data_IF_099751789292
#
_entry.id   IF_099751789292
#
_cell.length_a   1.000
_cell.length_b   1.000
_cell.length_c   1.000
_cell.angle_alpha   90.00
_cell.angle_beta   90.00
_cell.angle_gamma   90.00
#
_symmetry.space_group_name_H-M   'P 1'
#
loop_
_entity.id
_entity.type
_entity.pdbx_description
1 polymer ?
#
# COMPACT_ATOMS: atom_id res chain seq x y z
N UNK A 1 -5.38 -6.16 -4.43
CA UNK A 1 -3.99 -6.66 -4.09
C UNK A 1 -3.57 -7.14 -2.87
N UNK A 2 -3.48 -6.60 -1.96
CA UNK A 2 -2.79 -7.08 -0.53
C UNK A 2 -3.88 -8.39 -0.26
N UNK A 3 -5.05 -8.93 -0.79
CA UNK A 3 -6.06 -9.93 0.09
C UNK A 3 -5.25 -11.13 -0.91
N UNK A 4 -4.35 -10.95 -1.44
CA UNK A 4 -3.58 -12.50 -2.43
C UNK A 4 -2.39 -12.81 -1.75
N UNK A 5 -1.92 -12.30 -0.60
CA UNK A 5 -0.77 -12.80 -0.11
C UNK A 5 -1.71 -13.72 1.06
N UNK A 6 -0.62 -14.91 0.43
CA UNK A 6 -1.10 -16.46 1.26
C UNK A 6 -1.03 -16.08 2.91
N UNK A 7 -2.27 -15.99 3.81
CA UNK A 7 -2.21 -15.92 5.05
C UNK A 7 -1.69 -16.91 5.71
N UNK A 8 -1.24 -17.97 5.22
CA UNK A 8 -0.60 -18.39 6.05
C UNK A 8 0.86 -18.16 6.06
N UNK A 9 0.94 -17.61 4.78
CA UNK A 9 2.61 -17.30 4.70
C UNK A 9 2.66 -16.14 5.97
N UNK A 10 1.63 -15.51 6.07
CA UNK A 10 1.75 -14.29 6.64
C UNK A 10 1.44 -14.61 8.30
N UNK A 11 0.89 -15.49 8.45
CA UNK A 11 0.85 -16.00 10.23
C UNK A 11 1.81 -16.70 10.45
N UNK A 12 2.61 -18.08 9.42
CA UNK A 12 3.89 -18.24 10.20
C UNK A 12 4.69 -17.70 10.06
N UNK A 13 5.05 -16.38 9.52
CA UNK A 13 5.54 -15.23 9.91
C UNK A 13 5.79 -14.22 10.95
N UNK A 14 4.62 -14.25 11.44
CA UNK A 14 4.09 -13.06 12.20
C UNK A 14 4.12 -11.65 11.68
N UNK A 15 2.92 -11.86 10.45
CA UNK A 15 3.06 -10.76 9.90
C UNK A 15 1.80 -10.47 10.19
N UNK A 16 1.06 -9.22 10.09
CA UNK A 16 -0.38 -9.07 10.13
C UNK A 16 -0.90 -7.89 9.26
N UNK A 17 -2.11 -8.19 8.67
CA UNK A 17 -2.72 -7.25 7.90
C UNK A 17 -3.75 -5.85 8.31
N UNK A 18 -2.88 -4.36 8.71
CA UNK A 18 -3.86 -3.61 9.36
C UNK A 18 -4.15 -2.81 8.37
N UNK A 19 -6.09 -2.05 8.67
CA UNK A 19 -5.50 -0.61 8.19
C UNK A 19 -5.05 0.39 8.67
N UNK A 20 -4.68 1.16 7.80
CA UNK A 20 -4.15 2.04 8.05
C UNK A 20 -4.92 3.35 8.66
N UNK A 21 -5.47 4.01 9.68
CA UNK A 21 -6.03 4.38 10.04
C UNK A 21 -5.49 6.29 9.62
N UNK A 22 -6.42 6.88 8.18
CA UNK A 22 -5.74 8.08 7.71
C UNK A 22 -7.23 9.56 8.25
N UNK A 23 -6.53 10.47 9.13
CA UNK A 23 -7.49 11.73 9.38
C UNK A 23 -8.49 12.37 8.15
N UNK A 24 -7.99 12.09 7.03
CA UNK A 24 -8.68 12.75 6.07
C UNK A 24 -10.19 11.91 5.62
N UNK A 25 -10.88 11.00 5.79
CA UNK A 25 -11.74 10.61 5.86
C UNK A 25 -13.05 11.10 7.04
N UNK A 26 -12.18 11.58 7.86
CA UNK A 26 -12.91 11.99 9.28
C UNK A 26 -12.98 13.32 8.66
N UNK A 27 -12.11 13.94 8.85
CA UNK A 27 -12.07 15.40 8.40
C UNK A 27 -13.28 15.67 7.40
N UNK A 28 -13.20 15.10 6.54
CA UNK A 28 -14.34 15.08 5.10
C UNK A 28 -15.65 15.10 5.68
N UNK A 29 -15.95 14.40 7.13
CA UNK A 29 -17.42 13.96 7.51
C UNK A 29 -17.29 15.29 8.17
N UNK A 30 -16.53 15.57 8.86
CA UNK A 30 -16.63 16.99 10.16
C UNK A 30 -16.93 18.21 9.25
N UNK A 31 -16.34 18.58 7.63
CA UNK A 31 -16.85 19.48 7.01
C UNK A 31 -18.20 19.11 6.22
N UNK A 32 -18.35 17.93 6.32
CA UNK A 32 -19.68 17.77 5.63
C UNK A 32 -20.68 18.06 6.61
N UNK A 33 -20.55 17.47 7.98
CA UNK A 33 -21.40 17.88 9.20
C UNK A 33 -21.46 19.79 9.32
N UNK A 34 -20.40 19.95 9.43
CA UNK A 34 -20.39 21.50 9.69
C UNK A 34 -20.90 22.29 8.15
N UNK A 35 -20.81 22.11 6.85
CA UNK A 35 -21.80 22.55 6.21
C UNK A 35 -23.43 22.34 6.03
N UNK A 36 -23.45 20.93 6.37
CA UNK A 36 -25.03 20.58 6.80
C UNK A 36 -25.45 21.37 7.53
N UNK A 37 -24.90 21.58 8.72
CA UNK A 37 -25.35 22.77 10.22
C UNK A 37 -25.73 23.59 9.99
N UNK A 38 -25.03 24.66 8.77
CA UNK A 38 -25.06 25.68 8.34
C UNK A 38 -25.90 25.93 7.45
N UNK A 39 -26.16 24.77 6.68
CA UNK A 39 -27.10 25.15 5.36
C UNK A 39 -28.52 25.23 6.32
N UNK A 40 -29.02 24.25 7.18
CA UNK A 40 -29.85 24.33 8.02
C UNK A 40 -30.53 25.54 8.96
N UNK A 41 -29.61 26.82 9.20
CA UNK A 41 -30.05 27.23 10.13
C UNK A 41 -29.81 28.81 8.66
N UNK A 42 -29.81 28.18 7.37
CA UNK A 42 -30.23 29.37 6.37
C UNK A 42 -31.84 29.27 5.99
N UNK A 43 -32.65 30.57 5.79
CA UNK A 43 -33.59 30.87 5.38
C UNK A 43 -34.13 29.64 3.96
N UNK A 44 -35.41 29.12 3.96
CA UNK A 44 -35.65 28.43 2.85
C UNK A 44 -35.52 29.10 1.74
N UNK A 45 -35.63 29.91 1.51
CA UNK A 45 -35.63 31.27 0.64
C UNK A 45 -34.16 31.76 0.05
N UNK A 46 -33.47 31.13 0.59
CA UNK A 46 -32.34 31.64 0.25
C UNK A 46 -31.67 31.31 -0.60
N UNK A 47 -31.29 31.35 -1.64
CA UNK A 47 -30.38 31.24 -3.09
C UNK A 47 -29.29 30.13 -2.72
N UNK A 48 -28.61 30.71 -1.67
CA UNK A 48 -27.21 29.62 -0.79
C UNK A 48 -27.55 28.52 -0.50
N UNK A 49 -28.79 28.63 0.10
CA UNK A 49 -29.47 27.01 0.66
C UNK A 49 -29.26 25.74 -0.05
N UNK A 50 -29.10 25.79 -1.38
CA UNK A 50 -28.94 24.34 -1.86
C UNK A 50 -27.84 24.09 -2.58
N UNK A 51 -27.30 25.00 -2.95
CA UNK A 51 -25.97 24.78 -3.55
C UNK A 51 -24.77 24.28 -2.36
N UNK A 52 -25.55 24.98 -0.65
CA UNK A 52 -24.53 24.30 0.37
C UNK A 52 -25.03 23.20 0.48
N UNK A 53 -26.07 23.00 0.86
CA UNK A 53 -26.70 21.28 0.91
C UNK A 53 -25.88 20.10 -0.41
N UNK A 54 -25.52 20.66 -1.29
CA UNK A 54 -25.56 19.93 -2.66
C UNK A 54 -23.81 19.50 -2.00
N UNK A 55 -23.10 20.52 -1.67
CA UNK A 55 -21.62 20.71 -1.17
C UNK A 55 -21.57 19.60 -0.34
N UNK A 56 -22.41 19.77 0.36
CA UNK A 56 -22.40 19.04 1.78
C UNK A 56 -22.34 17.33 1.67
N UNK A 57 -23.44 17.09 1.16
CA UNK A 57 -23.81 16.21 0.48
C UNK A 57 -22.58 15.40 -0.02
N UNK A 58 -22.20 15.90 -1.35
CA UNK A 58 -20.95 15.46 -1.97
C UNK A 58 -20.14 15.39 -1.10
N UNK A 59 -19.04 15.92 -0.22
CA UNK A 59 -18.41 16.15 0.44
C UNK A 59 -18.79 14.89 1.55
N UNK A 60 -19.79 14.77 1.98
CA UNK A 60 -20.16 13.60 3.27
C UNK A 60 -20.30 11.95 2.13
N UNK A 61 -20.48 11.93 1.00
CA UNK A 61 -20.12 10.47 0.20
C UNK A 61 -18.88 10.48 -0.20
N UNK A 62 -17.67 11.27 -0.21
CA UNK A 62 -16.23 11.43 -0.34
C UNK A 62 -15.78 10.81 0.99
N UNK A 63 -16.24 11.07 2.12
CA UNK A 63 -15.67 10.71 3.59
C UNK A 63 -15.82 9.73 3.78
N UNK A 64 -17.70 9.21 3.18
CA UNK A 64 -17.15 8.10 3.11
C UNK A 64 -16.62 6.66 2.54
N UNK A 65 -16.42 7.17 1.10
CA UNK A 65 -16.30 6.22 0.58
C UNK A 65 -14.32 6.21 0.62
N UNK A 66 -13.91 7.42 1.31
CA UNK A 66 -12.34 7.10 1.69
C UNK A 66 -12.63 5.97 2.68
N UNK A 67 -13.53 6.43 3.72
CA UNK A 67 -13.29 5.14 4.99
C UNK A 67 -13.37 3.48 4.50
N UNK A 68 -13.86 3.48 3.31
CA UNK A 68 -14.45 1.58 2.73
C UNK A 68 -12.70 2.04 2.13
N UNK A 69 -12.18 2.57 1.79
CA UNK A 69 -11.08 2.44 0.85
C UNK A 69 -9.64 2.72 1.69
N UNK A 70 -9.67 2.90 2.80
CA UNK A 70 -8.50 2.66 3.69
C UNK A 70 -7.60 2.14 3.15
N UNK A 71 -5.92 2.35 3.14
CA UNK A 71 -5.00 1.95 2.41
C UNK A 71 -4.64 0.68 3.94
N UNK A 72 -4.48 -0.61 3.46
CA UNK A 72 -3.71 -1.41 4.76
C UNK A 72 -2.12 -1.61 4.43
N UNK A 73 -2.04 -1.55 5.44
CA UNK A 73 -0.38 -2.15 5.89
C UNK A 73 0.04 -3.53 6.66
N UNK A 74 0.69 -3.92 6.02
CA UNK A 74 1.54 -4.91 6.58
C UNK A 74 2.29 -5.20 7.69
N UNK A 75 2.22 -5.59 8.79
CA UNK A 75 3.03 -4.60 10.69
C UNK A 75 3.90 -6.50 10.74
N UNK A 76 5.13 -6.18 10.80
CA UNK A 76 5.96 -7.28 11.21
C UNK A 76 6.22 -7.53 12.45
N UNK A 77 6.35 -8.64 13.84
CA UNK A 77 6.81 -9.03 14.42
C UNK A 77 5.67 -8.30 16.01
N UNK A 78 6.05 -8.78 16.90
CA UNK A 78 4.89 -8.55 18.14
C UNK A 78 5.16 -7.12 18.37
N UNK A 79 6.20 -6.13 17.66
CA UNK A 79 6.00 -4.82 17.92
C UNK A 79 5.76 -3.95 17.08
N UNK A 80 5.04 -5.18 15.75
CA UNK A 80 3.94 -4.27 14.78
C UNK A 80 4.89 -3.62 13.82
N UNK A 81 5.86 -3.53 14.00
CA UNK A 81 6.86 -2.39 12.85
C UNK A 81 6.00 -2.90 11.66
N UNK A 82 5.60 -1.37 10.75
CA UNK A 82 5.35 -0.89 9.19
C UNK A 82 6.52 -1.81 8.18
N UNK A 83 5.80 -2.45 7.29
CA UNK A 83 6.46 -2.77 6.22
C UNK A 83 5.92 -1.58 5.28
N UNK A 84 7.03 -1.69 4.71
CA UNK A 84 6.73 0.17 3.29
C UNK A 84 6.46 -0.95 2.16
N UNK A 85 5.94 -0.60 1.52
CA UNK A 85 5.55 -1.56 -0.11
C UNK A 85 5.89 -0.76 -1.26
N UNK A 86 6.74 -0.93 -1.66
CA UNK A 86 7.33 -0.60 -3.20
C UNK A 86 6.95 -1.41 -4.38
N UNK A 87 6.58 -0.83 -5.51
CA UNK A 87 6.91 -1.07 -6.87
C UNK A 87 8.20 -0.83 -7.68
N UNK A 88 8.77 -1.78 -8.20
CA UNK A 88 10.23 -1.79 -8.71
C UNK A 88 9.64 -2.27 -10.03
N UNK A 89 10.51 -2.02 -11.34
CA UNK A 89 10.42 -1.65 -12.60
C UNK A 89 11.52 -2.23 -13.11
N UNK A 90 11.69 -3.09 -13.76
CA UNK A 90 13.24 -3.76 -14.54
C UNK A 90 12.92 -4.35 -15.69
N UNK A 91 13.98 -4.27 -17.11
CA UNK A 91 13.68 -4.80 -18.08
C UNK A 91 13.70 -6.05 -17.70
N UNK A 92 13.37 -6.98 -19.38
CA UNK A 92 12.84 -8.14 -19.06
C UNK A 92 14.34 -9.29 -18.49
N UNK A 93 15.69 -8.90 -19.44
CA UNK A 93 16.67 -9.37 -19.42
C UNK A 93 17.31 -8.88 -17.79
N UNK A 94 17.00 -8.31 -17.04
CA UNK A 94 17.27 -8.06 -15.66
C UNK A 94 16.96 -9.17 -14.76
N UNK A 95 15.83 -9.66 -15.41
CA UNK A 95 15.50 -10.91 -14.44
C UNK A 95 16.12 -11.81 -13.50
N UNK A 96 17.05 -12.64 -14.15
CA UNK A 96 17.52 -13.27 -12.90
C UNK A 96 18.68 -12.46 -11.84
N UNK A 97 19.16 -11.43 -12.63
CA UNK A 97 19.56 -10.76 -11.79
C UNK A 97 18.84 -10.01 -10.30
N UNK A 98 17.54 -9.93 -10.67
CA UNK A 98 16.88 -9.21 -9.92
C UNK A 98 16.30 -10.57 -8.85
N UNK A 99 16.18 -11.71 -9.30
CA UNK A 99 16.20 -13.10 -8.18
C UNK A 99 16.98 -13.45 -7.48
N UNK A 100 18.20 -12.88 -8.08
CA UNK A 100 19.82 -12.94 -7.00
C UNK A 100 19.66 -11.92 -5.57
N UNK A 101 19.43 -10.64 -6.15
CA UNK A 101 19.12 -9.75 -5.76
C UNK A 101 17.97 -9.97 -4.08
N UNK A 102 16.84 -10.00 -5.01
CA UNK A 102 15.86 -10.45 -3.68
C UNK A 102 16.12 -11.84 -3.11
N UNK A 103 17.06 -12.75 -3.52
CA UNK A 103 17.47 -14.08 -2.46
C UNK A 103 18.49 -13.81 -1.46
N UNK A 104 19.54 -12.62 -1.52
CA UNK A 104 20.93 -12.11 -1.01
C UNK A 104 20.15 -10.90 -0.29
N UNK A 105 18.83 -10.34 -0.23
CA UNK A 105 18.44 -9.65 0.73
C UNK A 105 19.24 -8.05 0.13
N UNK A 106 19.66 -7.81 -1.15
CA UNK A 106 20.68 -6.85 -2.05
C UNK A 106 19.58 -5.65 -2.22
N UNK A 107 18.46 -5.19 -1.09
CA UNK A 107 16.93 -4.36 -1.78
C UNK A 107 17.77 -3.00 -2.00
N UNK A 108 18.85 -2.79 -1.33
CA UNK A 108 19.36 -1.22 -2.07
C UNK A 108 20.12 -1.22 -3.27
N UNK A 109 20.68 -1.82 -3.70
CA UNK A 109 21.08 -2.69 -4.81
C UNK A 109 20.12 -3.01 -5.67
N UNK A 110 18.98 -3.67 -5.46
CA UNK A 110 17.71 -3.71 -6.45
C UNK A 110 16.50 -2.01 -6.50
N UNK A 111 17.50 -1.08 -5.26
CA UNK A 111 16.25 -0.10 -5.86
C UNK A 111 16.80 0.32 -6.84
N UNK A 112 18.83 0.99 -6.42
CA UNK A 112 19.41 1.42 -7.69
C UNK A 112 19.47 1.01 -8.73
N UNK A 113 18.94 -0.25 -9.25
CA UNK A 113 18.89 -0.79 -10.14
C UNK A 113 17.72 -0.08 -11.02
N UNK A 114 16.70 -0.53 -10.60
CA UNK A 114 15.22 -0.29 -11.22
C UNK A 114 14.70 1.11 -11.53
N UNK A 115 14.06 0.82 -12.68
CA UNK A 115 13.56 1.50 -13.81
C UNK A 115 12.72 2.70 -13.08
N UNK A 116 12.68 4.24 -13.30
CA UNK A 116 11.49 5.21 -13.78
C UNK A 116 10.61 4.76 -14.33
N UNK A 117 9.30 4.71 -13.52
CA UNK A 117 7.95 4.71 -14.83
C UNK A 117 7.38 3.47 -14.45
N UNK A 118 6.12 3.07 -15.02
CA UNK A 118 5.20 1.70 -15.09
C UNK A 118 5.68 0.94 -16.54
N UNK A 119 5.99 1.34 -17.17
CA UNK A 119 6.41 0.78 -18.79
C UNK A 119 7.31 -0.40 -18.97
N UNK A 120 7.59 -0.95 -18.04
CA UNK A 120 9.17 -1.93 -17.82
C UNK A 120 8.16 -3.50 -18.31
N UNK A 121 8.59 -4.27 -18.49
CA UNK A 121 8.17 -5.95 -18.45
C UNK A 121 8.05 -6.38 -17.42
N UNK A 122 9.27 -5.91 -16.45
CA UNK A 122 9.28 -6.73 -15.06
C UNK A 122 8.68 -5.69 -13.84
N UNK A 123 8.17 -6.29 -13.42
CA UNK A 123 7.82 -5.85 -12.10
C UNK A 123 8.05 -6.18 -10.72
N UNK A 124 8.18 -5.85 -9.80
CA UNK A 124 8.45 -6.45 -8.48
C UNK A 124 7.34 -5.97 -7.84
N UNK A 125 6.80 -6.50 -6.92
CA UNK A 125 6.34 -5.87 -5.73
C UNK A 125 7.10 -6.45 -4.28
N UNK A 126 7.44 -5.29 -3.59
CA UNK A 126 8.07 -5.28 -2.47
C UNK A 126 7.77 -5.12 -1.35
N UNK A 127 7.49 -5.75 -0.10
CA UNK A 127 7.53 -5.67 1.03
C UNK A 127 8.36 -5.75 2.25
N UNK A 128 9.05 -4.68 2.72
CA UNK A 128 10.13 -4.37 3.43
C UNK A 128 9.93 -4.19 4.75
N UNK A 129 10.53 -4.22 5.91
CA UNK A 129 11.38 -3.36 6.93
C UNK A 129 11.93 -2.62 6.81
N UNK A 130 11.66 -1.64 7.43
CA UNK A 130 12.68 -0.22 7.46
C UNK A 130 13.93 -0.46 7.49
N UNK A 131 14.48 -1.39 8.34
CA UNK A 131 16.18 -2.03 8.39
C UNK A 131 16.17 -3.01 6.84
N UNK A 132 15.12 -3.22 6.41
CA UNK A 132 15.46 -4.63 5.05
C UNK A 132 15.79 -6.23 5.48
N UNK A 133 15.38 -6.17 7.21
CA UNK A 133 15.55 -7.49 7.64
C UNK A 133 14.80 -8.45 7.61
N UNK A 134 13.89 -8.20 7.12
CA UNK A 134 12.09 -9.20 6.67
C UNK A 134 11.90 -8.49 5.37
N UNK A 135 11.26 -8.96 4.25
CA UNK A 135 10.75 -8.49 3.34
C UNK A 135 10.17 -9.68 2.63
N UNK A 136 8.94 -9.41 2.00
CA UNK A 136 7.86 -10.37 1.38
C UNK A 136 7.80 -9.81 0.30
N UNK A 137 7.85 -10.36 -1.18
CA UNK A 137 8.58 -9.84 -2.67
C UNK A 137 7.12 -11.20 -3.65
N UNK A 138 7.19 -10.31 -4.53
CA UNK A 138 6.53 -11.60 -5.64
C UNK A 138 6.91 -10.53 -7.19
N UNK A 139 7.33 -11.63 -7.90
CA UNK A 139 7.56 -10.93 -9.44
C UNK A 139 6.69 -10.83 -10.61
N UNK A 140 6.24 -10.05 -11.48
CA UNK A 140 5.33 -9.70 -12.43
C UNK A 140 5.97 -9.34 -13.30
N UNK A 141 5.21 -10.04 -14.83
CA UNK A 141 5.55 -10.09 -15.87
C UNK A 141 4.55 -9.21 -16.97
N UNK A 142 5.08 -8.34 -17.24
CA UNK A 142 3.96 -7.84 -18.15
C UNK A 142 2.97 -8.61 -19.63
N UNK A 143 1.74 -8.76 -19.31
CA UNK A 143 1.62 -9.13 -21.07
C UNK A 143 0.91 -8.45 -21.71
N UNK A 144 0.25 -8.10 -22.44
CA UNK A 144 -0.99 -7.26 -23.41
C UNK A 144 -1.79 -7.18 -22.20
N UNK A 145 -1.72 -6.08 -22.06
CA UNK A 145 -2.87 -4.71 -21.16
C UNK A 145 -2.62 -5.56 -19.28
N UNK A 146 -1.96 -6.49 -19.01
CA UNK A 146 -2.07 -6.58 -17.43
C UNK A 146 -0.34 -7.11 -16.99
N UNK A 147 -0.08 -7.53 -15.67
CA UNK A 147 1.07 -8.01 -15.02
C UNK A 147 0.29 -9.32 -14.36
N UNK A 148 0.89 -10.16 -14.86
CA UNK A 148 0.97 -12.10 -14.53
C UNK A 148 1.96 -12.11 -13.68
N UNK A 149 1.42 -12.57 -12.47
CA UNK A 149 2.36 -13.16 -11.56
C UNK A 149 3.56 -14.75 -11.92
N UNK A 150 5.07 -14.46 -11.90
CA UNK A 150 6.00 -15.00 -12.31
C UNK A 150 6.47 -16.08 -11.55
N UNK A 151 6.32 -15.83 -10.18
CA UNK A 151 6.12 -16.07 -8.83
C UNK A 151 5.18 -16.21 -7.52
N UNK A 152 4.74 -17.36 -6.60
CA UNK A 152 4.52 -16.58 -5.43
C UNK A 152 4.71 -15.54 -4.72
N UNK A 153 4.77 -15.47 -3.47
CA UNK A 153 5.16 -14.58 -2.64
C UNK A 153 6.03 -15.13 -1.71
N UNK A 154 7.28 -14.78 -1.59
CA UNK A 154 8.66 -15.14 -0.85
C UNK A 154 8.78 -14.11 -0.44
N UNK A 155 9.33 -15.15 0.98
CA UNK A 155 9.57 -14.40 2.30
C UNK A 155 11.33 -14.37 2.18
N UNK A 156 11.92 -13.26 2.63
CA UNK A 156 13.43 -13.15 2.73
C UNK A 156 12.91 -12.73 4.23
N UNK A 157 14.09 -13.46 5.25
CA UNK A 157 14.47 -12.92 6.43
C UNK A 157 16.11 -12.96 6.54
N UNK A 158 16.78 -11.92 6.90
CA UNK A 158 18.32 -11.88 7.51
C UNK A 158 17.96 -12.53 8.69
N UNK A 159 19.27 -14.07 8.32
CA UNK A 159 19.42 -14.99 9.52
C UNK A 159 20.70 -13.82 10.74
N UNK A 160 19.95 -13.82 11.53
CA UNK A 160 21.15 -13.44 12.66
C UNK A 160 22.68 -13.90 12.94
N UNK A 161 23.54 -13.37 12.07
CA UNK A 161 24.94 -14.28 13.05
C UNK A 161 24.92 -14.22 14.07
N UNK A 162 24.86 -15.40 14.82
CA UNK A 162 25.49 -15.28 16.26
C UNK A 162 26.91 -15.14 16.63
N UNK A 163 27.61 -14.42 15.64
CA UNK A 163 28.79 -13.53 16.18
C UNK A 163 28.68 -12.44 16.83
N UNK A 164 28.54 -11.97 18.16
CA UNK A 164 29.11 -11.19 18.48
C UNK A 164 29.26 -11.84 20.13
N UNK A 165 30.24 -12.63 20.39
CA UNK A 165 30.69 -13.23 22.13
C UNK A 165 32.13 -12.23 21.98
#
# INVERSE_FOLDING_TARGET
MKNEIDKDLLRANNISIRKRTTALPFLLLAIAAILLGGALLIENDSEAKMPLLLVAVVTGIFGIAKMFNMPTVLLYGEKKEPMNEEELFFDIKAKNSVLEMLRNGEFTKLRAEAKDGSNYPLKVELYSTEKGNVAIYRIYHFIPYTYEALTEYNLYKKVKSNDEN
#
